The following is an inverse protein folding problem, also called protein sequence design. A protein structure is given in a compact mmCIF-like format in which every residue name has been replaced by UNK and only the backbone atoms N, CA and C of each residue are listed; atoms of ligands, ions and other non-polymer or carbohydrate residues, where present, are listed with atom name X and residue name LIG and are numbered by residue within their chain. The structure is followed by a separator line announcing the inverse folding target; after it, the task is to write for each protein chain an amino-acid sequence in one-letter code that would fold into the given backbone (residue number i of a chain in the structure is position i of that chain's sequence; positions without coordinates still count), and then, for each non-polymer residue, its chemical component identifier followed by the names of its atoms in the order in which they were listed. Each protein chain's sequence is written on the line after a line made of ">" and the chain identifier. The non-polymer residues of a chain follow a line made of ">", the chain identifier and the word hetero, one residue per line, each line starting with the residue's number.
data_IF_066477157945
#
_entry.id   IF_066477157945
#
_cell.length_a   1.000
_cell.length_b   1.000
_cell.length_c   1.000
_cell.angle_alpha   90.00
_cell.angle_beta   90.00
_cell.angle_gamma   90.00
#
_symmetry.space_group_name_H-M   'P 1'
#
loop_
_entity.id
_entity.type
_entity.pdbx_description
1 polymer ?
#
# COMPACT_ATOMS: atom_id res chain seq x y z
N UNK A 1 -6.04 7.03 2.13
CA UNK A 1 -7.15 6.45 2.53
C UNK A 1 -7.33 5.00 1.03
N UNK A 2 -6.80 5.92 0.38
CA UNK A 2 -7.14 5.06 -1.16
C UNK A 2 -6.01 3.78 -1.33
N UNK A 3 -4.69 3.69 -0.72
CA UNK A 3 -3.86 2.47 -0.75
C UNK A 3 -4.48 1.39 0.12
N UNK A 4 -5.00 1.71 1.44
CA UNK A 4 -5.75 1.04 1.96
C UNK A 4 -6.79 0.35 1.77
N UNK A 5 -7.56 0.87 0.98
CA UNK A 5 -8.87 0.61 0.20
C UNK A 5 -8.31 -0.64 -0.78
N UNK A 6 -7.43 -0.53 -1.80
CA UNK A 6 -7.25 -1.29 -2.61
C UNK A 6 -6.34 -2.60 -2.07
N UNK A 7 -5.30 -2.17 -0.94
CA UNK A 7 -4.80 -3.53 -0.31
C UNK A 7 -6.03 -4.46 0.33
N UNK A 8 -7.10 -3.61 1.06
CA UNK A 8 -8.11 -4.68 1.53
C UNK A 8 -9.10 -5.22 0.50
N UNK A 9 -8.96 -4.66 -0.48
CA UNK A 9 -9.40 -5.83 -1.59
C UNK A 9 -8.71 -6.88 -2.44
N UNK A 10 -7.51 -7.10 -1.73
CA UNK A 10 -6.65 -8.00 -2.80
C UNK A 10 -5.57 -7.03 -3.70
N UNK A 11 -5.79 -5.62 -4.17
CA UNK A 11 -4.86 -5.48 -5.05
C UNK A 11 -3.74 -4.32 -4.21
N UNK A 12 -2.55 -3.87 -4.96
CA UNK A 12 -1.48 -2.92 -4.80
C UNK A 12 -1.77 -1.92 -5.46
N UNK A 13 -2.70 -0.72 -5.22
CA UNK A 13 -2.86 0.27 -6.19
C UNK A 13 -1.20 1.44 -5.59
N UNK A 14 -0.63 1.59 -6.75
CA UNK A 14 0.55 3.31 -6.96
C UNK A 14 -0.09 4.09 -6.82
N UNK A 15 0.09 5.18 -5.54
CA UNK A 15 -0.61 6.21 -5.46
C UNK A 15 0.39 7.39 -5.28
N UNK A 16 0.81 7.63 -6.97
CA UNK A 16 2.13 8.48 -7.59
C UNK A 16 1.20 10.03 -8.09
N UNK A 17 2.29 10.70 -8.68
CA UNK A 17 1.57 11.55 -9.12
C UNK A 17 0.86 11.97 -10.37
N UNK A 18 0.21 10.45 -11.32
CA UNK A 18 -0.58 11.06 -12.38
C UNK A 18 -2.50 10.78 -11.35
N UNK A 19 -2.29 9.56 -10.50
CA UNK A 19 -3.66 9.56 -9.99
C UNK A 19 -4.09 10.93 -9.14
N UNK A 20 -3.14 11.78 -8.64
CA UNK A 20 -3.16 12.63 -7.82
C UNK A 20 -3.71 13.83 -8.91
N UNK A 21 -3.28 13.96 -9.95
CA UNK A 21 -3.19 15.12 -11.09
C UNK A 21 -4.98 14.63 -11.63
N UNK A 22 -5.04 13.57 -11.74
CA UNK A 22 -6.74 12.81 -12.51
C UNK A 22 -7.62 13.36 -11.16
N UNK A 23 -7.32 13.08 -9.69
CA UNK A 23 -8.18 13.28 -9.22
C UNK A 23 -8.37 15.11 -9.10
N UNK A 24 -7.30 15.51 -9.56
CA UNK A 24 -7.00 17.18 -9.16
C UNK A 24 -8.04 17.63 -10.33
N UNK A 25 -8.09 17.02 -10.95
CA UNK A 25 -8.49 17.52 -12.64
C UNK A 25 -10.09 17.39 -11.80
N UNK A 26 -10.65 16.15 -11.68
CA UNK A 26 -11.92 15.70 -11.53
C UNK A 26 -12.87 16.55 -10.42
N UNK A 27 -11.86 16.83 -9.30
CA UNK A 27 -12.25 17.65 -8.35
C UNK A 27 -12.66 19.47 -8.60
N UNK A 28 -11.97 19.43 -9.88
CA UNK A 28 -11.90 20.70 -10.08
C UNK A 28 -13.07 20.97 -11.29
N UNK A 29 -12.97 20.30 -12.63
CA UNK A 29 -13.82 19.81 -13.69
C UNK A 29 -14.36 18.60 -13.84
N UNK A 30 -15.05 17.96 -13.03
CA UNK A 30 -15.69 16.44 -13.92
C UNK A 30 -15.68 16.43 -15.10
N UNK A 31 -16.09 17.16 -15.99
CA UNK A 31 -16.26 17.03 -17.36
C UNK A 31 -15.06 17.38 -18.64
N UNK A 32 -14.11 17.69 -17.80
CA UNK A 32 -12.52 18.03 -18.29
C UNK A 32 -11.73 16.39 -17.86
N UNK A 33 -12.71 15.44 -17.26
CA UNK A 33 -11.70 14.34 -17.26
C UNK A 33 -12.05 13.63 -18.38
N UNK A 34 -11.09 13.03 -19.36
CA UNK A 34 -10.69 11.58 -19.69
C UNK A 34 -11.25 10.23 -18.99
N UNK A 35 -12.26 9.70 -19.24
CA UNK A 35 -13.19 8.65 -18.17
C UNK A 35 -12.27 7.48 -18.92
N UNK A 36 -12.11 7.16 -20.39
CA UNK A 36 -11.24 6.33 -20.72
C UNK A 36 -9.61 6.04 -20.16
N UNK A 37 -9.03 7.62 -20.51
CA UNK A 37 -7.58 7.20 -20.28
C UNK A 37 -7.76 6.81 -18.76
N UNK A 38 -8.69 7.52 -17.39
CA UNK A 38 -8.17 7.50 -16.51
C UNK A 38 -8.78 5.80 -16.11
N UNK A 39 -9.30 5.27 -16.82
CA UNK A 39 -9.66 3.83 -16.57
C UNK A 39 -8.60 3.06 -16.93
N UNK A 40 -7.42 3.23 -18.03
CA UNK A 40 -6.66 2.47 -18.70
C UNK A 40 -5.54 3.15 -17.27
N UNK A 41 -5.55 4.29 -17.30
CA UNK A 41 -4.49 4.33 -15.51
C UNK A 41 -4.44 3.86 -14.92
N UNK A 42 -5.73 3.59 -14.17
CA UNK A 42 -5.99 2.83 -12.78
C UNK A 42 -5.86 1.68 -13.03
N UNK A 43 -6.30 0.79 -14.36
CA UNK A 43 -6.07 -0.40 -14.69
C UNK A 43 -4.41 -1.02 -14.40
N UNK A 44 -3.73 -0.15 -15.18
CA UNK A 44 -2.10 -0.39 -15.34
C UNK A 44 -1.42 0.02 -14.09
N UNK A 45 -2.12 1.14 -12.84
CA UNK A 45 -1.21 0.83 -11.56
C UNK A 45 -2.12 0.07 -10.83
N UNK A 46 -3.03 -0.73 -10.93
CA UNK A 46 -3.28 -1.51 -10.42
C UNK A 46 -2.73 -3.19 -10.28
N UNK A 47 -2.47 -3.95 -9.85
CA UNK A 47 -2.07 -5.09 -9.60
C UNK A 47 -2.40 -5.71 -8.67
N UNK A 48 -3.23 -7.37 -8.55
CA UNK A 48 -3.30 -8.03 -7.92
C UNK A 48 -2.05 -8.33 -7.14
N UNK A 49 -2.83 -8.23 -5.70
CA UNK A 49 -1.84 -7.90 -4.38
C UNK A 49 -1.15 -9.65 -4.17
N UNK A 50 -0.19 -10.27 -4.57
CA UNK A 50 0.27 -11.54 -4.22
C UNK A 50 0.36 -11.87 -2.26
N UNK A 51 -0.73 -12.12 -1.92
CA UNK A 51 -1.21 -12.03 -0.69
C UNK A 51 -0.48 -12.97 0.33
N UNK A 52 0.38 -14.00 0.01
CA UNK A 52 1.25 -15.23 0.36
C UNK A 52 2.32 -14.24 0.32
N UNK A 53 3.08 -14.36 -0.59
CA UNK A 53 4.30 -12.91 -0.55
C UNK A 53 4.15 -12.62 0.38
N UNK A 54 2.96 -10.82 0.71
CA UNK A 54 3.72 -10.40 1.75
C UNK A 54 3.39 -10.98 2.99
N UNK A 55 2.62 -11.59 3.19
CA UNK A 55 2.10 -12.43 4.75
C UNK A 55 3.66 -13.06 4.67
N UNK A 56 4.74 -13.39 3.96
CA UNK A 56 5.62 -13.80 4.52
C UNK A 56 6.71 -13.19 4.48
N UNK A 57 6.61 -12.14 3.98
CA UNK A 57 7.74 -10.62 4.03
C UNK A 57 7.11 -10.01 5.52
N UNK A 58 6.53 -9.93 5.77
CA UNK A 58 5.85 -9.49 7.09
C UNK A 58 5.67 -10.64 8.03
N UNK A 59 5.99 -11.47 7.83
CA UNK A 59 6.69 -12.95 9.03
C UNK A 59 7.98 -12.60 9.23
N UNK A 60 8.84 -12.55 8.18
CA UNK A 60 10.12 -12.24 8.41
C UNK A 60 10.40 -11.44 9.04
N UNK A 61 10.03 -10.09 8.53
CA UNK A 61 10.28 -8.63 8.97
C UNK A 61 9.86 -8.89 10.99
N UNK A 62 9.11 -9.45 11.07
CA UNK A 62 8.27 -9.45 12.72
C UNK A 62 9.12 -10.60 13.47
N UNK A 63 10.01 -12.03 12.37
CA UNK A 63 10.96 -12.64 12.99
C UNK A 63 12.31 -11.85 13.47
N UNK A 64 12.60 -10.28 12.47
CA UNK A 64 13.79 -9.86 12.52
C UNK A 64 14.02 -9.17 13.87
N UNK A 65 12.73 -8.12 13.76
CA UNK A 65 12.57 -7.48 14.20
C UNK A 65 12.18 -7.47 16.02
N UNK A 66 10.99 -8.84 16.24
CA UNK A 66 10.87 -9.43 17.31
C UNK A 66 11.60 -10.23 18.23
N UNK A 67 12.80 -10.44 17.05
CA UNK A 67 14.04 -11.35 17.54
C UNK A 67 15.36 -10.19 18.07
N UNK A 68 15.07 -8.93 17.54
CA UNK A 68 16.11 -8.48 17.94
C UNK A 68 15.40 -7.33 19.32
N UNK A 69 14.08 -7.12 19.34
CA UNK A 69 13.64 -6.84 20.96
C UNK A 69 14.19 -8.23 21.98
N UNK A 70 13.61 -9.28 21.50
CA UNK A 70 14.47 -10.23 22.67
C UNK A 70 15.39 -10.16 22.84
N UNK A 71 16.60 -9.55 21.91
CA UNK A 71 17.56 -10.16 22.26
C UNK A 71 18.77 -8.86 22.51
N UNK A 72 17.84 -7.99 22.42
CA UNK A 72 18.40 -6.25 23.15
C UNK A 72 18.11 -6.24 24.64
N UNK A 73 19.13 -6.53 25.23
CA UNK A 73 19.20 -6.11 26.67
C UNK A 73 17.92 -7.17 27.36
N UNK A 74 18.31 -8.42 27.98
CA UNK A 74 17.93 -9.23 29.19
C UNK A 74 18.40 -8.53 30.43
N UNK A 75 17.82 -6.95 30.69
CA UNK A 75 18.29 -6.26 31.99
C UNK A 75 16.90 -7.02 32.82
N UNK A 76 17.10 -8.03 33.75
CA UNK A 76 15.84 -8.49 34.32
C UNK A 76 15.67 -7.35 35.13
N UNK A 77 14.16 -6.64 35.16
CA UNK A 77 13.94 -5.49 35.91
C UNK A 77 13.54 -5.70 37.44
N UNK A 78 13.81 -7.43 37.58
CA UNK A 78 12.92 -7.68 39.07
C UNK A 78 14.18 -8.25 39.71
N UNK A 79 15.10 -7.86 39.59
CA UNK A 79 16.54 -7.81 41.09
C UNK A 79 16.84 -6.81 41.38
#
# INVERSE_FOLDING_TARGET
>A
MTVVFYFLNGYRFEYDSGVRAILKAFGTDEAAVDEERTTDYLRSHTEALDLAGEIEEWRDELVRYGLSELTGDSSDPND
#
